data_IF_267494617403
#
_entry.id   IF_267494617403
#
_cell.length_a   1.000
_cell.length_b   1.000
_cell.length_c   1.000
_cell.angle_alpha   90.00
_cell.angle_beta   90.00
_cell.angle_gamma   90.00
#
_symmetry.space_group_name_H-M   'P 1'
#
loop_
_entity.id
_entity.type
_entity.pdbx_description
1 polymer ?
#
# COMPACT_ATOMS: atom_id res chain seq x y z
N UNK A 1 60.74 39.84 -19.18
CA UNK A 1 60.42 39.09 -17.54
C UNK A 1 58.99 38.45 -17.50
N UNK A 2 59.08 37.26 -17.95
CA UNK A 2 57.69 37.31 -17.97
C UNK A 2 57.52 36.13 -15.89
N UNK A 3 56.37 36.68 -15.95
CA UNK A 3 55.80 36.78 -14.44
C UNK A 3 55.00 34.94 -14.64
N UNK A 4 55.31 33.76 -14.29
CA UNK A 4 54.76 32.77 -13.98
C UNK A 4 53.57 33.17 -12.98
N UNK A 5 52.34 32.93 -13.15
CA UNK A 5 51.25 32.85 -12.13
C UNK A 5 51.25 31.50 -11.73
N UNK A 6 51.45 30.99 -10.93
CA UNK A 6 51.41 29.33 -10.07
C UNK A 6 50.25 29.10 -9.88
N UNK A 7 49.16 29.04 -10.41
CA UNK A 7 47.96 28.34 -10.23
C UNK A 7 48.20 26.83 -9.23
N UNK A 8 48.29 28.04 -7.84
CA UNK A 8 47.53 26.49 -7.15
C UNK A 8 46.72 25.70 -6.71
N UNK A 9 46.71 24.67 -6.82
CA UNK A 9 44.97 23.96 -6.55
C UNK A 9 44.48 24.07 -5.01
N UNK A 10 43.69 24.59 -5.26
CA UNK A 10 43.10 24.93 -3.67
C UNK A 10 42.74 23.52 -3.14
N UNK A 11 43.72 22.96 -2.19
CA UNK A 11 43.43 21.88 -1.60
C UNK A 11 42.35 21.72 -0.96
N UNK A 12 41.18 20.91 -0.03
CA UNK A 12 39.83 20.86 0.41
C UNK A 12 40.63 20.71 2.27
N UNK A 13 40.30 21.28 3.06
CA UNK A 13 41.06 21.40 4.62
C UNK A 13 39.90 20.03 5.14
N UNK A 14 40.58 19.26 6.08
CA UNK A 14 39.86 18.23 6.61
C UNK A 14 38.47 18.65 7.17
N UNK A 15 38.96 20.27 7.89
CA UNK A 15 38.32 20.84 8.71
C UNK A 15 37.15 21.16 8.12
N UNK A 16 37.22 21.51 6.76
CA UNK A 16 36.16 22.00 5.68
C UNK A 16 35.11 21.02 5.91
N UNK A 17 35.95 19.66 5.40
CA UNK A 17 34.88 18.36 5.34
C UNK A 17 34.31 17.96 6.31
N UNK A 18 34.67 17.95 7.65
CA UNK A 18 33.76 17.76 9.00
C UNK A 18 32.87 18.66 8.95
N UNK A 19 32.80 19.91 8.54
CA UNK A 19 32.04 20.77 8.68
C UNK A 19 30.35 20.48 7.70
N UNK A 20 31.07 20.14 6.98
CA UNK A 20 30.09 19.75 5.23
C UNK A 20 28.97 18.33 5.99
N UNK A 21 30.11 17.44 6.96
CA UNK A 21 29.22 16.30 6.80
C UNK A 21 28.61 16.46 7.98
N UNK A 22 29.06 17.44 9.44
CA UNK A 22 28.10 17.42 10.10
C UNK A 22 26.49 18.55 10.24
N UNK A 23 26.52 19.29 8.88
CA UNK A 23 25.69 20.44 8.73
C UNK A 23 24.45 19.19 7.67
N UNK A 24 25.09 17.98 6.98
CA UNK A 24 24.60 17.32 6.29
C UNK A 24 23.81 16.12 7.04
N UNK A 25 24.71 15.85 8.33
CA UNK A 25 24.15 14.85 9.28
C UNK A 25 22.89 15.62 10.42
N UNK A 26 23.00 17.41 10.51
CA UNK A 26 21.94 17.89 11.18
C UNK A 26 20.37 18.02 10.27
N UNK A 27 21.12 18.11 9.10
CA UNK A 27 19.35 18.47 7.77
C UNK A 27 19.26 17.26 8.26
N UNK A 28 19.87 16.08 7.44
CA UNK A 28 18.74 14.83 7.51
C UNK A 28 18.53 14.57 8.50
N UNK A 29 19.02 14.18 9.86
CA UNK A 29 17.99 14.45 11.04
C UNK A 29 16.45 15.20 11.43
N UNK A 30 16.40 16.60 10.52
CA UNK A 30 15.55 16.57 10.45
C UNK A 30 14.49 16.51 9.24
N UNK A 31 14.97 16.11 8.60
CA UNK A 31 14.08 15.60 7.06
C UNK A 31 13.59 14.18 7.61
N UNK A 32 14.04 12.92 7.81
CA UNK A 32 13.81 11.73 7.55
C UNK A 32 12.65 11.67 8.33
N UNK A 33 12.23 12.04 10.06
CA UNK A 33 10.98 12.03 10.85
C UNK A 33 9.70 12.12 9.81
N UNK A 34 10.08 13.07 9.27
CA UNK A 34 8.81 13.79 7.91
C UNK A 34 8.41 13.05 6.66
N UNK A 35 9.24 11.71 6.65
CA UNK A 35 8.83 11.42 5.13
C UNK A 35 8.43 10.13 5.85
N UNK A 36 8.62 9.57 7.13
CA UNK A 36 8.24 8.23 7.03
C UNK A 36 6.62 8.13 7.47
N UNK A 37 6.00 9.07 8.40
CA UNK A 37 4.32 9.68 8.40
C UNK A 37 3.77 9.81 6.99
N UNK A 38 3.95 10.10 6.16
CA UNK A 38 3.81 10.37 4.66
C UNK A 38 3.47 9.30 3.89
N UNK A 39 4.84 8.69 4.34
CA UNK A 39 4.69 7.20 3.24
C UNK A 39 3.46 6.07 3.88
N UNK A 40 3.20 6.06 5.41
CA UNK A 40 2.10 5.17 5.74
C UNK A 40 1.05 5.99 5.49
N UNK A 41 0.95 6.78 5.58
CA UNK A 41 -0.69 7.92 5.13
C UNK A 41 -0.77 7.39 3.77
N UNK A 42 0.16 7.59 2.50
CA UNK A 42 0.02 6.90 1.03
C UNK A 42 -0.53 5.39 1.14
N UNK A 43 0.09 4.75 1.91
CA UNK A 43 -0.37 3.11 1.90
C UNK A 43 -1.83 3.09 2.59
N UNK A 44 -1.94 4.01 3.44
CA UNK A 44 -3.35 3.80 3.86
C UNK A 44 -4.43 4.02 2.84
N UNK A 45 -4.22 4.86 2.06
CA UNK A 45 -4.60 5.39 1.30
C UNK A 45 -4.85 4.46 -0.15
N UNK A 46 -3.79 3.99 -0.43
CA UNK A 46 -3.97 3.19 -0.95
C UNK A 46 -4.42 1.57 -0.98
N UNK A 47 -4.61 1.36 0.36
CA UNK A 47 -5.07 0.10 0.81
C UNK A 47 -6.76 0.78 0.69
N UNK A 48 -7.18 1.18 0.68
CA UNK A 48 -8.36 1.85 0.79
C UNK A 48 -9.11 2.07 -0.82
N UNK A 49 -8.12 2.71 -1.62
CA UNK A 49 -8.17 2.77 -3.16
C UNK A 49 -8.54 0.99 -3.67
N UNK A 50 -7.40 0.19 -3.36
CA UNK A 50 -7.68 -1.41 -3.48
C UNK A 50 -9.26 -1.94 -2.66
N UNK A 51 -9.52 -1.81 -1.37
CA UNK A 51 -10.47 -2.47 -1.43
C UNK A 51 -11.85 -1.76 -1.82
N UNK A 52 -12.09 -0.33 -2.16
CA UNK A 52 -12.46 0.42 -3.13
C UNK A 52 -12.70 -0.52 -4.42
N UNK A 53 -11.81 -0.75 -5.32
CA UNK A 53 -11.75 -1.65 -6.56
C UNK A 53 -12.22 -3.28 -6.33
N UNK A 54 -11.96 -4.02 -5.27
CA UNK A 54 -12.23 -5.18 -4.98
C UNK A 54 -13.63 -5.20 -4.81
N UNK A 55 -14.30 -4.02 -3.77
CA UNK A 55 -15.14 -4.08 -3.83
C UNK A 55 -16.64 -3.72 -4.89
N UNK A 56 -15.84 -2.85 -5.94
CA UNK A 56 -16.36 -2.75 -7.08
C UNK A 56 -17.00 -3.86 -7.84
N UNK A 57 -15.53 -4.76 -8.12
CA UNK A 57 -15.60 -6.53 -8.44
C UNK A 57 -16.11 -7.43 -8.25
N UNK A 58 -16.41 -7.25 -6.91
CA UNK A 58 -17.15 -8.02 -6.12
C UNK A 58 -18.84 -7.83 -6.29
N UNK A 59 -19.36 -6.38 -6.22
CA UNK A 59 -20.59 -5.85 -6.68
C UNK A 59 -20.97 -6.02 -8.00
N UNK A 60 -20.02 -6.45 -8.98
CA UNK A 60 -20.25 -6.73 -10.28
C UNK A 60 -20.53 -8.32 -10.35
N UNK A 61 -19.73 -9.43 -9.50
CA UNK A 61 -20.30 -10.14 -9.62
C UNK A 61 -21.57 -10.86 -8.81
N UNK A 62 -22.19 -10.16 -8.07
CA UNK A 62 -23.43 -9.67 -7.30
C UNK A 62 -24.22 -10.13 -8.53
N UNK A 63 -24.11 -8.83 -9.15
CA UNK A 63 -25.25 -8.44 -10.14
C UNK A 63 -25.41 -9.20 -10.94
N UNK A 64 -24.14 -10.26 -12.11
CA UNK A 64 -24.30 -11.17 -12.91
C UNK A 64 -24.72 -12.17 -12.42
N UNK A 65 -24.49 -12.67 -11.03
CA UNK A 65 -24.70 -14.18 -10.62
C UNK A 65 -26.15 -14.19 -9.15
N UNK A 66 -26.05 -13.17 -8.89
CA UNK A 66 -27.03 -13.17 -7.76
C UNK A 66 -26.92 -13.12 -6.39
N UNK A 67 -25.43 -13.62 -6.40
CA UNK A 67 -24.96 -14.22 -4.68
C UNK A 67 -23.34 -13.44 -4.84
N UNK A 68 -22.83 -13.31 -3.69
CA UNK A 68 -21.50 -12.57 -3.22
C UNK A 68 -20.49 -14.13 -3.68
N UNK A 69 -19.37 -14.05 -3.92
CA UNK A 69 -18.48 -15.40 -4.47
C UNK A 69 -18.42 -15.72 -2.97
N UNK A 70 -17.45 -17.20 -2.96
CA UNK A 70 -16.98 -17.78 -1.46
C UNK A 70 -15.85 -17.38 -1.46
N UNK A 71 -14.70 -17.31 -2.52
CA UNK A 71 -13.81 -16.43 -2.38
C UNK A 71 -13.42 -15.03 -3.54
N UNK A 72 -12.22 -14.69 -3.15
CA UNK A 72 -11.66 -13.29 -4.29
C UNK A 72 -11.00 -13.88 -4.96
N UNK A 73 -10.67 -15.12 -5.15
CA UNK A 73 -10.24 -16.15 -6.36
C UNK A 73 -11.42 -16.28 -7.18
N UNK A 74 -12.56 -16.00 -7.45
CA UNK A 74 -13.76 -16.27 -7.96
C UNK A 74 -13.92 -14.79 -8.88
N UNK A 75 -13.14 -14.03 -8.48
CA UNK A 75 -13.54 -12.71 -9.04
C UNK A 75 -12.24 -12.85 -10.37
N UNK A 76 -10.99 -13.62 -10.39
CA UNK A 76 -10.54 -13.60 -11.46
C UNK A 76 -10.53 -14.95 -12.38
N UNK A 77 -10.79 -16.01 -11.93
CA UNK A 77 -11.53 -17.21 -12.31
C UNK A 77 -12.94 -17.68 -12.26
N UNK A 78 -13.54 -18.05 -13.30
CA UNK A 78 -15.00 -18.76 -12.95
C UNK A 78 -15.48 -19.92 -11.99
N UNK A 79 -16.08 -19.76 -11.01
CA UNK A 79 -16.03 -20.33 -10.17
C UNK A 79 -17.49 -21.70 -10.80
N UNK A 80 -17.43 -22.76 -10.55
CA UNK A 80 -18.28 -24.42 -11.19
C UNK A 80 -19.11 -23.98 -10.59
N UNK A 81 -19.70 -23.08 -9.87
CA UNK A 81 -21.48 -22.81 -9.68
C UNK A 81 -22.05 -21.09 -10.19
N UNK A 82 -20.95 -20.76 -10.95
CA UNK A 82 -21.54 -19.08 -11.44
C UNK A 82 -21.23 -19.47 -13.11
N UNK A 83 -22.77 -20.02 -13.61
CA UNK A 83 -23.15 -19.72 -14.89
C UNK A 83 -23.24 -18.75 -15.62
N UNK A 84 -23.42 -17.71 -15.20
CA UNK A 84 -23.63 -16.23 -15.32
C UNK A 84 -22.66 -15.86 -15.16
N UNK A 85 -21.31 -15.96 -15.06
CA UNK A 85 -19.96 -15.20 -14.63
C UNK A 85 -19.99 -14.62 -16.23
N UNK A 86 -18.95 -13.38 -16.29
CA UNK A 86 -18.74 -12.74 -17.47
C UNK A 86 -17.41 -11.56 -16.48
N UNK A 87 -17.02 -12.54 -16.01
CA UNK A 87 -15.81 -11.76 -15.34
C UNK A 87 -14.25 -12.37 -16.67
N UNK A 88 -13.29 -12.23 -16.52
CA UNK A 88 -12.54 -11.40 -14.77
C UNK A 88 -13.03 -10.44 -14.71
N UNK A 89 -13.43 -10.53 -13.24
CA UNK A 89 -14.19 -8.88 -12.94
C UNK A 89 -12.55 -8.38 -11.84
N UNK A 90 -11.57 -9.16 -11.96
CA UNK A 90 -10.27 -8.94 -11.50
C UNK A 90 -8.71 -9.54 -12.34
N UNK A 91 -8.17 -8.60 -13.44
CA UNK A 91 -6.56 -8.84 -13.57
C UNK A 91 -6.08 -10.08 -12.95
N UNK A 92 -6.09 -9.70 -11.43
CA UNK A 92 -5.44 -10.53 -10.59
C UNK A 92 -5.72 -10.67 -9.37
N UNK A 93 -5.51 -10.98 -8.26
CA UNK A 93 -5.87 -10.49 -6.92
C UNK A 93 -4.74 -9.49 -6.21
N UNK A 94 -4.66 -8.39 -5.58
CA UNK A 94 -3.86 -7.43 -5.59
C UNK A 94 -3.64 -7.75 -3.76
N UNK A 95 -2.21 -7.32 -4.01
CA UNK A 95 -1.63 -7.35 -2.07
C UNK A 95 -1.63 -6.04 -1.60
N UNK A 96 -1.81 -6.07 -0.36
CA UNK A 96 -2.16 -4.50 0.17
C UNK A 96 -0.69 -3.89 0.12
N UNK A 97 -0.75 -2.83 0.46
CA UNK A 97 0.41 -1.84 0.67
C UNK A 97 1.63 -2.04 1.25
N UNK A 98 1.65 -3.07 2.52
CA UNK A 98 2.38 -4.18 3.24
C UNK A 98 2.90 -5.53 2.95
N UNK A 99 2.33 -6.06 1.50
CA UNK A 99 2.19 -7.30 0.83
C UNK A 99 1.64 -8.00 1.59
N UNK A 100 0.89 -7.79 2.11
CA UNK A 100 -0.25 -8.92 2.41
C UNK A 100 -1.36 -9.41 1.90
N UNK A 101 -2.00 -10.47 1.26
CA UNK A 101 -3.10 -10.68 0.98
C UNK A 101 -4.16 -10.33 1.57
N UNK A 102 -5.70 -9.68 1.00
CA UNK A 102 -6.27 -9.27 1.71
C UNK A 102 -7.53 -9.93 1.99
N UNK A 103 -7.94 -10.25 3.24
CA UNK A 103 -8.98 -10.74 4.10
C UNK A 103 -10.21 -10.41 3.05
N UNK A 104 -10.89 -11.74 3.57
CA UNK A 104 -12.53 -12.01 2.61
C UNK A 104 -13.27 -12.90 3.36
N UNK A 105 -14.61 -12.51 3.73
CA UNK A 105 -15.21 -13.05 4.40
C UNK A 105 -16.67 -13.35 4.23
N UNK A 106 -17.41 -14.33 3.60
CA UNK A 106 -18.66 -14.46 3.50
C UNK A 106 -19.44 -15.42 3.57
N UNK A 107 -20.62 -15.34 4.59
CA UNK A 107 -21.37 -14.55 4.99
C UNK A 107 -20.04 -13.57 6.14
N UNK A 108 -20.19 -11.94 5.94
CA UNK A 108 -19.46 -11.36 7.17
C UNK A 108 -19.69 -11.30 8.69
N UNK A 109 -18.88 -10.70 9.50
CA UNK A 109 -18.86 -10.94 10.97
C UNK A 109 -19.63 -9.69 11.63
N UNK A 110 -18.72 -8.74 10.67
CA UNK A 110 -19.63 -7.16 10.90
C UNK A 110 -20.43 -6.65 10.33
N UNK A 111 -20.75 -7.37 8.78
CA UNK A 111 -21.61 -6.93 7.68
C UNK A 111 -22.49 -8.52 7.56
N UNK A 112 -23.43 -8.93 8.36
CA UNK A 112 -24.29 -10.34 8.01
C UNK A 112 -24.83 -10.86 6.91
N UNK A 113 -25.50 -9.56 6.40
CA UNK A 113 -26.16 -9.09 5.82
C UNK A 113 -24.83 -9.42 3.61
N UNK A 114 -23.97 -9.24 4.07
CA UNK A 114 -23.06 -8.95 3.15
C UNK A 114 -21.91 -9.67 3.09
N UNK A 115 -20.70 -8.73 2.96
CA UNK A 115 -19.08 -9.56 3.43
C UNK A 115 -18.06 -8.71 4.25
N UNK A 116 -17.63 -8.74 4.66
CA UNK A 116 -15.98 -8.65 5.29
C UNK A 116 -14.90 -8.37 4.27
N UNK A 117 -14.44 -7.22 4.13
CA UNK A 117 -13.19 -7.24 3.34
C UNK A 117 -12.22 -6.62 3.67
N UNK A 118 -11.22 -6.90 4.03
CA UNK A 118 -10.17 -5.75 4.87
C UNK A 118 -8.67 -5.96 5.00
N UNK A 119 -7.33 -5.24 4.65
CA UNK A 119 -6.14 -5.46 5.09
C UNK A 119 -5.84 -5.62 6.21
N UNK A 120 -4.74 -6.34 6.60
CA UNK A 120 -4.27 -6.54 7.71
C UNK A 120 -3.68 -5.45 8.16
N UNK A 121 -3.46 -4.41 7.26
CA UNK A 121 -2.56 -3.37 8.09
C UNK A 121 -1.12 -3.59 8.21
N UNK A 122 -0.52 -2.89 8.25
CA UNK A 122 1.68 -3.21 9.01
C UNK A 122 1.99 -4.19 9.23
N UNK A 123 1.31 -4.76 10.44
CA UNK A 123 1.69 -5.42 11.64
C UNK A 123 0.81 -6.87 11.17
N UNK A 124 0.32 -7.28 9.65
CA UNK A 124 0.20 -8.54 9.38
C UNK A 124 -1.00 -9.46 9.81
N UNK A 125 -1.64 -9.06 11.46
CA UNK A 125 -2.13 -9.99 11.87
C UNK A 125 -3.86 -9.21 11.37
N UNK A 126 -4.70 -9.98 11.31
CA UNK A 126 -6.48 -9.69 11.29
C UNK A 126 -6.63 -9.44 13.02
N UNK A 127 -8.05 -8.83 13.09
CA UNK A 127 -7.77 -8.48 14.27
C UNK A 127 -7.51 -7.60 15.02
N UNK A 128 -6.57 -6.22 14.32
CA UNK A 128 -5.69 -5.88 15.02
C UNK A 128 -6.29 -3.98 14.75
N UNK A 129 -5.92 -3.25 15.45
CA UNK A 129 -6.50 -1.60 15.62
C UNK A 129 -6.15 -1.18 14.35
N UNK A 130 -4.88 -1.68 13.46
CA UNK A 130 -4.56 -1.11 12.22
C UNK A 130 -5.46 -1.81 11.07
N UNK A 131 -6.11 -2.57 11.07
CA UNK A 131 -6.84 -3.11 10.16
C UNK A 131 -7.95 -1.78 9.36
N UNK A 132 -8.02 -2.12 8.03
CA UNK A 132 -8.69 -1.49 7.41
C UNK A 132 -9.64 -1.82 6.74
N UNK A 133 -10.90 -2.32 7.42
CA UNK A 133 -11.66 -2.80 6.70
C UNK A 133 -13.11 -1.98 6.05
N UNK A 134 -14.00 -2.92 5.20
CA UNK A 134 -15.18 -2.17 5.10
C UNK A 134 -16.59 -2.13 5.66
N UNK A 135 -15.90 -2.13 6.67
CA UNK A 135 -17.03 -1.50 8.16
C UNK A 135 -16.63 -0.59 9.26
N UNK A 136 -17.36 0.34 9.74
CA UNK A 136 -17.02 0.94 10.99
C UNK A 136 -17.04 0.73 11.94
N UNK A 137 -15.60 1.02 12.64
CA UNK A 137 -14.76 0.60 14.22
C UNK A 137 -16.02 1.64 14.60
#
# INVERSE_FOLDING_TARGET
>A
MKIEIRNYPRAFTLVEMLLVITIIGILAALVIPKMVGRSEQARQAAAHADLSSIKTALDAFEVDNGYYPKSLQDLVQQPSNAKNWHGPYLDSLPQDPWQNPYVYTYPGRHNPNSYDLMSVGPDGKAGSDDDIGNWTK
#
